data_IF_807229323480
#
_entry.id   IF_807229323480
#
_cell.length_a   1.000
_cell.length_b   1.000
_cell.length_c   1.000
_cell.angle_alpha   90.00
_cell.angle_beta   90.00
_cell.angle_gamma   90.00
#
_symmetry.space_group_name_H-M   'P 1'
#
loop_
_entity.id
_entity.type
_entity.pdbx_description
1 polymer ?
#
# COMPACT_ATOMS: atom_id res chain seq x y z
N UNK A 1 -36.64 -11.27 0.82
CA UNK A 1 -35.35 -10.35 0.13
C UNK A 1 -34.16 -11.13 0.60
N UNK A 2 -33.51 -12.08 0.06
CA UNK A 2 -32.42 -12.90 0.28
C UNK A 2 -31.26 -11.96 1.11
N UNK A 3 -31.18 -12.17 2.58
CA UNK A 3 -29.78 -11.40 2.86
C UNK A 3 -28.85 -12.44 2.19
N UNK A 4 -28.22 -12.07 1.03
CA UNK A 4 -26.90 -13.18 0.27
C UNK A 4 -25.89 -13.10 1.00
N UNK A 5 -25.58 -14.43 1.80
CA UNK A 5 -24.46 -14.23 2.81
C UNK A 5 -23.52 -14.19 2.27
N UNK A 6 -23.19 -12.44 2.60
CA UNK A 6 -21.67 -12.48 1.89
C UNK A 6 -20.53 -13.18 2.52
N UNK A 7 -19.51 -13.81 1.81
CA UNK A 7 -18.65 -14.27 2.43
C UNK A 7 -17.89 -13.93 3.34
N UNK A 8 -17.11 -14.19 4.28
CA UNK A 8 -16.13 -13.44 5.63
C UNK A 8 -15.26 -12.73 4.50
N UNK A 9 -14.43 -13.15 3.72
CA UNK A 9 -13.57 -13.13 2.92
C UNK A 9 -14.02 -11.82 1.96
N UNK A 10 -15.62 -11.69 1.74
CA UNK A 10 -16.07 -10.46 0.70
C UNK A 10 -15.95 -8.73 2.16
N UNK A 11 -16.48 -9.45 2.88
CA UNK A 11 -16.87 -8.24 4.35
C UNK A 11 -15.35 -7.67 4.75
N UNK A 12 -14.33 -8.68 4.83
CA UNK A 12 -12.78 -8.03 5.42
C UNK A 12 -12.27 -7.11 4.21
N UNK A 13 -12.23 -8.47 2.78
CA UNK A 13 -11.90 -7.59 1.88
C UNK A 13 -12.50 -6.33 1.73
N UNK A 14 -14.16 -5.60 1.59
CA UNK A 14 -14.73 -4.31 1.33
C UNK A 14 -14.31 -3.81 2.75
N UNK A 15 -13.99 -3.75 3.88
CA UNK A 15 -13.43 -3.46 4.83
C UNK A 15 -12.07 -2.80 4.91
N UNK A 16 -10.83 -3.95 4.16
CA UNK A 16 -9.46 -3.33 4.05
C UNK A 16 -9.33 -2.05 2.93
N UNK A 17 -10.29 -2.47 1.75
CA UNK A 17 -10.66 -1.45 0.87
C UNK A 17 -10.86 -0.27 1.57
N UNK A 18 -11.98 -0.29 1.90
CA UNK A 18 -12.10 1.14 2.23
C UNK A 18 -11.39 1.70 3.22
N UNK A 19 -10.51 1.26 4.19
CA UNK A 19 -9.22 1.90 5.05
C UNK A 19 -8.27 2.37 4.10
N UNK A 20 -7.69 1.36 3.00
CA UNK A 20 -7.09 1.95 2.03
C UNK A 20 -6.82 2.94 1.20
N UNK A 21 -8.66 3.04 1.18
CA UNK A 21 -8.79 4.07 -0.29
C UNK A 21 -8.98 5.66 0.99
N UNK A 22 -9.42 5.70 1.72
CA UNK A 22 -10.05 6.35 2.47
C UNK A 22 -8.78 7.01 3.27
N UNK A 23 -7.35 6.52 3.23
CA UNK A 23 -6.55 6.57 3.66
C UNK A 23 -5.51 7.29 2.46
N UNK A 24 -5.42 7.22 1.59
CA UNK A 24 -5.27 7.31 0.25
C UNK A 24 -5.60 8.83 -0.56
N UNK A 25 -6.91 8.72 0.28
CA UNK A 25 -7.82 9.93 -0.23
C UNK A 25 -7.90 11.76 0.69
N UNK A 26 -6.97 10.68 2.13
CA UNK A 26 -6.77 11.80 2.64
C UNK A 26 -5.86 12.70 2.28
N UNK A 27 -4.73 12.44 1.73
CA UNK A 27 -3.60 13.18 0.79
C UNK A 27 -3.87 13.25 -0.74
N UNK A 28 -3.89 15.01 -0.80
CA UNK A 28 -4.24 15.45 -2.09
C UNK A 28 -2.91 15.21 -3.41
N UNK A 29 -2.95 14.58 -4.38
CA UNK A 29 -1.94 15.02 -5.11
C UNK A 29 -1.33 13.29 -6.03
N UNK A 30 -0.75 12.89 -6.66
CA UNK A 30 -0.02 12.12 -6.86
C UNK A 30 0.72 11.54 -6.33
N UNK A 31 0.77 9.98 -6.21
CA UNK A 31 1.18 8.90 -5.03
C UNK A 31 1.85 8.05 -6.05
N UNK A 32 2.94 7.35 -5.18
CA UNK A 32 3.84 5.98 -5.71
C UNK A 32 3.52 5.21 -4.04
N UNK A 33 3.12 3.73 -4.62
CA UNK A 33 3.06 2.58 -3.37
C UNK A 33 4.25 2.17 -3.52
N UNK A 34 5.21 2.04 -2.27
CA UNK A 34 6.19 1.00 -2.17
C UNK A 34 5.46 -0.52 -1.68
N UNK A 35 5.98 -1.66 -1.90
CA UNK A 35 5.14 -2.42 -1.12
C UNK A 35 6.02 -3.53 -0.97
N UNK A 36 5.76 -4.00 -0.20
CA UNK A 36 6.35 -6.00 0.58
C UNK A 36 6.09 -6.84 -0.65
N UNK A 37 6.91 -7.44 -1.40
CA UNK A 37 6.57 -8.73 -2.37
C UNK A 37 5.22 -9.60 -1.32
N UNK A 38 5.87 -9.49 -0.14
CA UNK A 38 5.32 -10.71 0.68
C UNK A 38 3.73 -10.26 0.76
N UNK A 39 3.12 -9.30 0.36
CA UNK A 39 2.15 -8.82 0.19
C UNK A 39 1.01 -8.93 -0.79
N UNK A 40 1.66 -9.24 -1.88
CA UNK A 40 1.16 -9.25 -3.20
C UNK A 40 -0.64 -9.88 -3.21
N UNK A 41 -0.89 -10.99 -2.42
CA UNK A 41 -2.08 -11.86 -2.19
C UNK A 41 -3.01 -11.09 -1.84
N UNK A 42 -2.44 -10.41 -0.19
CA UNK A 42 -3.50 -9.72 0.11
C UNK A 42 -3.89 -8.37 -0.60
N UNK A 43 -2.69 -8.18 -1.43
CA UNK A 43 -2.92 -6.82 -2.12
C UNK A 43 -3.88 -7.09 -2.93
N UNK A 44 -4.15 -7.98 -4.07
CA UNK A 44 -5.17 -8.66 -4.90
C UNK A 44 -6.59 -8.71 -4.44
N UNK A 45 -6.18 -9.15 -3.25
CA UNK A 45 -7.91 -9.65 -2.33
C UNK A 45 -8.47 -8.14 -2.32
N UNK A 46 -7.92 -7.24 -2.04
CA UNK A 46 -8.15 -5.70 -1.18
C UNK A 46 -8.60 -4.80 -2.66
N UNK A 47 -7.81 -4.64 -3.65
CA UNK A 47 -7.57 -3.70 -4.79
C UNK A 47 -7.28 -3.84 -6.03
N UNK A 48 -7.56 -3.62 -7.24
CA UNK A 48 -7.07 -3.64 -8.57
C UNK A 48 -6.77 -2.13 -8.64
N UNK A 49 -5.07 -2.69 -9.58
CA UNK A 49 -4.52 -1.59 -10.18
C UNK A 49 -5.24 -0.07 -10.76
N UNK A 50 -6.83 -0.47 -11.62
CA UNK A 50 -7.76 0.53 -11.91
C UNK A 50 -7.93 1.42 -10.59
N UNK A 51 -8.66 0.50 -9.27
CA UNK A 51 -8.68 1.06 -8.42
C UNK A 51 -8.20 2.69 -7.27
N UNK A 52 -6.48 1.72 -7.72
CA UNK A 52 -5.81 2.56 -6.98
C UNK A 52 -5.28 4.08 -8.28
N UNK A 53 -5.70 4.16 -9.76
CA UNK A 53 -5.31 4.61 -10.13
C UNK A 53 -6.35 6.23 -10.08
N UNK A 54 -7.93 5.54 -9.46
CA UNK A 54 -8.84 6.73 -9.37
C UNK A 54 -8.44 7.38 -8.02
N UNK A 55 -7.59 6.89 -7.21
CA UNK A 55 -7.01 7.49 -5.45
C UNK A 55 -5.44 7.98 -6.00
N UNK A 56 -5.56 8.42 -7.30
CA UNK A 56 -3.96 9.21 -7.91
C UNK A 56 -3.03 8.46 -7.73
N UNK A 57 -3.14 6.75 -7.28
CA UNK A 57 -1.89 5.97 -7.29
C UNK A 57 -1.27 6.35 -8.86
N UNK A 58 -0.10 6.52 -9.31
CA UNK A 58 0.91 7.14 -11.05
C UNK A 58 1.46 5.72 -10.54
N UNK A 59 2.04 4.74 -9.58
CA UNK A 59 2.78 3.89 -9.81
C UNK A 59 3.32 2.98 -8.21
N UNK A 60 3.18 1.94 -8.84
CA UNK A 60 3.25 0.78 -7.30
C UNK A 60 4.89 0.19 -7.80
N UNK A 61 5.58 0.11 -6.95
CA UNK A 61 6.67 -0.33 -6.75
C UNK A 61 7.07 -1.65 -6.29
N UNK A 62 7.65 -2.36 -5.95
CA UNK A 62 8.34 -3.08 -4.98
C UNK A 62 9.55 -2.67 -3.83
N UNK A 63 9.26 -2.56 -2.51
CA UNK A 63 10.20 -2.34 -1.85
C UNK A 63 12.01 -3.54 -2.20
N UNK A 64 12.48 -2.79 -3.05
CA UNK A 64 14.09 -3.30 -3.55
C UNK A 64 14.93 -2.25 -2.40
N UNK A 65 16.02 -2.99 -3.26
CA UNK A 65 17.41 -2.22 -1.94
C UNK A 65 17.99 -0.91 -2.86
N UNK A 66 17.17 -0.53 -3.61
CA UNK A 66 18.20 0.61 -5.02
C UNK A 66 17.11 1.73 -4.32
N UNK A 67 17.55 3.09 -4.10
CA UNK A 67 16.87 3.95 -3.69
C UNK A 67 16.16 5.04 -5.22
N UNK A 68 16.13 4.04 -5.77
CA UNK A 68 15.34 4.73 -7.05
C UNK A 68 13.81 4.81 -6.81
N UNK A 69 13.53 5.95 -5.73
CA UNK A 69 12.09 6.50 -6.27
C UNK A 69 12.12 7.22 -7.66
N UNK A 70 11.35 6.62 -8.29
CA UNK A 70 11.40 7.34 -9.34
C UNK A 70 11.21 8.83 -9.75
N UNK A 71 11.71 9.43 -10.79
CA UNK A 71 11.98 10.20 -10.57
C UNK A 71 10.55 11.04 -11.62
N UNK A 72 9.81 10.29 -11.24
CA UNK A 72 8.16 10.47 -11.86
C UNK A 72 7.92 11.84 -10.66
N UNK A 73 6.76 12.92 -11.31
CA UNK A 73 6.44 13.88 -10.19
C UNK A 73 4.92 13.32 -9.11
N UNK A 74 5.97 12.90 -8.20
CA UNK A 74 4.60 12.56 -7.15
C UNK A 74 5.21 13.72 -6.19
N UNK A 75 3.84 13.62 -5.44
CA UNK A 75 3.55 14.15 -4.23
C UNK A 75 3.46 13.46 -3.02
N UNK A 76 3.81 12.20 -2.90
CA UNK A 76 3.55 11.42 -1.84
C UNK A 76 3.72 9.75 -1.98
N UNK A 77 4.70 9.51 -1.07
CA UNK A 77 5.42 8.10 -0.83
C UNK A 77 4.63 7.20 0.05
N UNK A 78 4.19 6.52 -0.48
CA UNK A 78 2.88 5.37 0.78
C UNK A 78 3.88 4.19 0.36
N UNK A 79 4.05 3.48 1.69
CA UNK A 79 4.79 2.26 2.18
C UNK A 79 3.75 1.32 2.82
N UNK A 80 3.54 0.43 2.25
CA UNK A 80 2.95 -0.67 2.60
C UNK A 80 3.57 -2.16 2.65
N UNK A 81 3.65 -2.47 4.17
CA UNK A 81 4.67 -3.27 4.51
C UNK A 81 4.78 -4.20 5.60
N UNK A 82 5.09 -5.82 5.67
CA UNK A 82 4.89 -6.31 6.68
C UNK A 82 5.83 -5.91 7.98
N UNK A 83 5.21 -6.02 9.03
CA UNK A 83 6.03 -5.78 10.39
C UNK A 83 6.86 -7.16 10.51
N UNK A 84 6.41 -8.18 9.81
CA UNK A 84 7.08 -9.33 10.29
C UNK A 84 8.71 -10.05 9.50
N UNK A 85 8.98 -9.03 9.05
CA UNK A 85 10.33 -9.15 8.25
C UNK A 85 10.98 -7.89 8.61
N UNK A 86 12.48 -7.83 9.86
CA UNK A 86 13.29 -7.34 10.48
C UNK A 86 14.29 -6.57 9.02
N UNK A 87 14.46 -7.41 7.96
CA UNK A 87 14.63 -7.04 6.33
C UNK A 87 13.62 -5.83 5.77
N UNK A 88 12.94 -5.86 5.85
CA UNK A 88 11.83 -4.77 5.30
C UNK A 88 11.46 -3.49 6.00
N UNK A 89 12.01 -3.56 7.47
CA UNK A 89 11.91 -2.50 8.37
C UNK A 89 13.62 -1.58 8.07
N UNK A 90 14.47 -2.82 7.80
CA UNK A 90 16.18 -2.18 7.30
C UNK A 90 15.73 -1.13 5.77
N UNK A 91 15.36 -2.26 5.13
CA UNK A 91 15.06 -1.71 4.02
C UNK A 91 14.25 0.26 3.80
N UNK A 92 13.20 0.07 4.54
CA UNK A 92 12.40 1.39 4.94
C UNK A 92 13.23 2.64 5.57
N UNK A 93 13.94 1.75 6.24
CA UNK A 93 14.89 2.89 7.33
C UNK A 93 15.75 3.46 6.42
N UNK A 94 16.23 2.82 5.49
CA UNK A 94 17.85 3.14 3.88
C UNK A 94 16.71 4.47 3.26
N UNK A 95 15.11 3.82 2.82
CA UNK A 95 14.58 4.99 1.67
C UNK A 95 14.26 6.00 2.66
N UNK A 96 13.71 6.06 3.83
CA UNK A 96 13.49 7.34 4.24
C UNK A 96 14.79 8.20 4.85
N UNK A 97 15.80 7.77 4.97
CA UNK A 97 17.04 8.63 4.90
C UNK A 97 17.81 9.01 3.65
N UNK A 98 17.12 8.53 2.52
CA UNK A 98 17.08 9.21 1.07
C UNK A 98 15.83 9.78 0.73
N UNK A 99 14.68 10.22 1.33
CA UNK A 99 13.27 10.73 1.38
C UNK A 99 13.93 12.67 1.16
N UNK A 100 13.16 12.66 -0.06
CA UNK A 100 12.90 14.21 -0.01
C UNK A 100 11.45 14.71 -0.30
N UNK A 101 10.71 13.77 0.23
CA UNK A 101 9.27 13.95 -0.24
C UNK A 101 8.29 13.50 1.22
N UNK A 102 7.07 14.07 1.13
CA UNK A 102 6.30 13.62 2.26
C UNK A 102 5.93 12.24 2.06
N UNK A 103 5.99 11.65 3.21
CA UNK A 103 6.20 10.05 3.61
C UNK A 103 5.40 9.58 4.44
N UNK A 104 4.34 8.75 3.56
CA UNK A 104 2.86 8.46 4.37
C UNK A 104 3.67 6.57 4.94
N UNK A 105 3.26 6.15 6.00
CA UNK A 105 3.26 4.92 5.99
C UNK A 105 2.54 4.08 6.47
N UNK A 106 2.12 2.82 6.00
CA UNK A 106 0.53 1.84 6.06
C UNK A 106 1.38 1.18 6.56
N UNK A 107 0.76 0.50 7.75
CA UNK A 107 1.61 -0.69 8.47
C UNK A 107 0.43 -1.61 8.50
N UNK A 108 0.75 -2.43 7.68
CA UNK A 108 -0.50 -3.83 7.50
C UNK A 108 0.27 -4.85 8.37
N UNK A 109 -0.48 -4.68 9.71
CA UNK A 109 -0.38 -6.22 10.46
C UNK A 109 -0.82 -7.78 9.47
N UNK A 110 0.03 -8.38 9.45
CA UNK A 110 -0.04 -9.82 9.00
C UNK A 110 -0.22 -10.60 10.35
N UNK A 111 -1.90 -10.35 9.95
CA UNK A 111 -2.17 -12.04 11.19
C UNK A 111 -1.80 -13.21 10.44
N UNK A 112 -1.23 -13.89 10.63
CA UNK A 112 -0.92 -15.46 9.92
C UNK A 112 -2.06 -15.91 10.57
N UNK A 113 -2.62 -16.17 8.85
CA UNK A 113 -4.29 -17.01 8.83
C UNK A 113 -3.64 -18.17 8.49
#
# INVERSE_FOLDING_TARGET
MDVKSRSIIDVLSEGNARILFDALDAFDGAKIIMWDPTLIKQFNLVTTTEQLKQHKVVSMLQLDLSPRIPQAEHNHVVYILSTSNSSVINKLITCLKHARSANVIFIVPINDL
#
